data_IF_237018898029
#
_entry.id   IF_237018898029
#
_cell.length_a   1.000
_cell.length_b   1.000
_cell.length_c   1.000
_cell.angle_alpha   90.00
_cell.angle_beta   90.00
_cell.angle_gamma   90.00
#
_symmetry.space_group_name_H-M   'P 1'
#
loop_
_entity.id
_entity.type
_entity.pdbx_description
1 polymer ?
#
# COMPACT_ATOMS: atom_id res chain seq x y z
N UNK A 1 -36.63 -42.07 11.05
CA UNK A 1 -35.08 -42.33 11.67
C UNK A 1 -34.24 -41.81 11.41
N UNK A 2 -34.24 -40.31 12.60
CA UNK A 2 -33.41 -39.36 11.68
C UNK A 2 -32.59 -38.50 12.82
N UNK A 3 -31.13 -39.78 12.16
CA UNK A 3 -30.11 -39.39 13.85
C UNK A 3 -28.72 -39.25 13.68
N UNK A 4 -28.64 -38.46 12.23
CA UNK A 4 -26.97 -38.36 12.03
C UNK A 4 -26.67 -36.82 11.74
N UNK A 5 -26.94 -36.05 11.62
CA UNK A 5 -26.85 -34.61 11.35
C UNK A 5 -26.71 -33.47 12.63
N UNK A 6 -25.86 -34.01 13.14
CA UNK A 6 -25.43 -33.61 14.39
C UNK A 6 -24.09 -32.40 13.96
N UNK A 7 -24.15 -30.98 13.93
CA UNK A 7 -22.89 -30.35 13.79
C UNK A 7 -22.17 -30.52 14.78
N UNK A 8 -21.03 -30.59 14.36
CA UNK A 8 -19.82 -31.01 15.16
C UNK A 8 -19.52 -29.41 15.92
N UNK A 9 -19.65 -29.49 17.44
CA UNK A 9 -19.17 -28.30 17.73
C UNK A 9 -18.06 -27.59 17.01
N UNK A 10 -17.80 -26.63 16.51
CA UNK A 10 -16.86 -26.05 15.75
C UNK A 10 -16.11 -25.62 17.05
N UNK A 11 -14.55 -26.37 17.20
CA UNK A 11 -13.53 -25.59 18.90
C UNK A 11 -13.63 -23.94 18.56
N UNK A 12 -14.33 -23.73 19.38
CA UNK A 12 -14.28 -22.30 19.29
C UNK A 12 -12.87 -22.07 20.39
N UNK A 13 -11.88 -22.06 19.26
CA UNK A 13 -10.35 -21.39 19.55
C UNK A 13 -9.78 -20.16 20.07
N UNK A 14 -9.49 -20.53 21.83
CA UNK A 14 -9.31 -19.33 22.61
C UNK A 14 -8.93 -18.39 22.41
N UNK A 15 -9.45 -17.33 21.75
CA UNK A 15 -8.90 -16.13 21.13
C UNK A 15 -7.42 -15.46 22.45
N UNK A 16 -6.51 -15.72 21.59
CA UNK A 16 -5.11 -15.74 22.33
C UNK A 16 -4.93 -14.13 22.82
N UNK A 17 -4.37 -13.75 24.20
CA UNK A 17 -4.37 -12.38 24.11
C UNK A 17 -3.04 -11.68 23.41
N UNK A 18 -2.19 -12.39 22.58
CA UNK A 18 -1.25 -12.67 21.63
C UNK A 18 -1.69 -11.80 20.25
N UNK A 19 -3.10 -12.40 19.83
CA UNK A 19 -3.47 -12.27 18.71
C UNK A 19 -3.91 -11.13 18.82
N UNK A 20 -4.23 -10.50 20.07
CA UNK A 20 -5.24 -9.00 20.24
C UNK A 20 -3.95 -7.89 19.97
N UNK A 21 -2.94 -8.36 20.86
CA UNK A 21 -1.30 -7.54 20.36
C UNK A 21 -1.30 -7.63 18.97
N UNK A 22 -1.11 -8.76 18.52
CA UNK A 22 -0.86 -8.42 17.23
C UNK A 22 -1.64 -7.42 16.22
N UNK A 23 -2.79 -7.69 16.68
CA UNK A 23 -3.50 -6.59 15.84
C UNK A 23 -3.72 -5.25 15.97
N UNK A 24 -3.29 -4.95 17.07
CA UNK A 24 -2.81 -3.19 17.70
C UNK A 24 -1.54 -2.77 16.86
N UNK A 25 -0.52 -3.56 17.21
CA UNK A 25 0.91 -3.30 16.71
C UNK A 25 0.70 -3.45 15.01
N UNK A 26 -0.07 -3.95 13.96
CA UNK A 26 -0.43 -4.21 12.24
C UNK A 26 -0.69 -2.69 12.07
N UNK A 27 -2.19 -2.36 12.82
CA UNK A 27 -2.62 -1.22 13.22
C UNK A 27 -2.17 0.20 13.07
N UNK A 28 -0.98 0.00 14.62
CA UNK A 28 -0.56 1.10 14.44
C UNK A 28 1.19 1.35 13.69
N UNK A 29 1.38 -0.03 12.94
CA UNK A 29 2.81 0.48 12.13
C UNK A 29 2.21 1.00 10.82
N UNK A 30 1.11 0.24 10.44
CA UNK A 30 -0.37 0.92 9.37
C UNK A 30 -0.06 2.43 8.97
N UNK A 31 -0.95 2.93 10.61
CA UNK A 31 -1.15 4.10 10.99
C UNK A 31 0.09 5.27 10.72
N UNK A 32 1.56 4.90 11.20
CA UNK A 32 2.64 5.19 10.94
C UNK A 32 3.19 5.15 9.44
N UNK A 33 3.17 4.07 8.96
CA UNK A 33 3.45 4.20 7.64
C UNK A 33 2.86 4.91 6.52
N UNK A 34 1.61 5.27 6.74
CA UNK A 34 0.98 6.18 5.90
C UNK A 34 1.08 7.67 6.55
N UNK A 35 1.24 7.89 7.45
CA UNK A 35 1.39 9.13 7.81
C UNK A 35 2.76 9.40 7.00
N UNK A 36 4.11 8.85 7.83
CA UNK A 36 5.26 9.31 6.95
C UNK A 36 5.30 9.36 5.29
N UNK A 37 4.45 8.25 4.88
CA UNK A 37 4.20 8.34 3.24
C UNK A 37 3.98 10.02 2.51
N UNK A 38 2.88 10.03 3.14
CA UNK A 38 1.87 11.32 3.37
C UNK A 38 3.16 12.93 3.60
N UNK A 39 3.96 12.82 4.86
CA UNK A 39 4.83 13.24 4.74
C UNK A 39 6.07 13.96 3.74
N UNK A 40 6.35 12.62 3.35
CA UNK A 40 7.60 12.32 2.34
C UNK A 40 6.99 13.23 0.73
N UNK A 41 5.70 12.92 0.75
CA UNK A 41 4.93 13.70 -0.61
C UNK A 41 5.07 15.11 -0.32
N UNK A 42 4.82 15.58 0.58
CA UNK A 42 4.77 17.08 1.23
C UNK A 42 6.24 17.76 0.94
N UNK A 43 7.32 17.13 1.85
CA UNK A 43 8.38 17.13 1.59
C UNK A 43 9.35 17.42 0.13
N UNK A 44 8.90 16.38 -0.76
CA UNK A 44 9.35 16.16 -1.76
C UNK A 44 8.66 17.20 -2.74
N UNK A 45 7.47 17.49 -3.15
CA UNK A 45 6.95 19.20 -3.43
C UNK A 45 7.54 20.31 -2.83
N UNK A 46 8.13 20.51 -1.87
CA UNK A 46 8.56 21.49 -1.41
C UNK A 46 10.25 21.65 -1.77
N UNK A 47 10.64 20.66 -2.17
CA UNK A 47 12.20 20.35 -2.34
C UNK A 47 12.26 20.53 -3.81
N UNK A 48 11.62 20.09 -4.72
CA UNK A 48 11.53 20.42 -6.06
C UNK A 48 10.80 21.55 -6.46
N UNK A 49 10.21 22.13 -5.58
CA UNK A 49 9.17 23.76 -5.68
C UNK A 49 10.84 24.28 -5.47
N UNK A 50 11.50 24.00 -4.28
CA UNK A 50 12.53 24.88 -4.21
C UNK A 50 13.57 25.17 -5.11
N UNK A 51 14.12 23.29 -5.91
CA UNK A 51 14.96 23.77 -7.02
C UNK A 51 15.02 24.07 -7.99
N UNK A 52 13.48 24.06 -8.65
CA UNK A 52 12.30 24.79 -9.75
C UNK A 52 12.86 26.30 -9.44
N UNK A 53 12.52 27.25 -8.08
CA UNK A 53 12.64 28.40 -8.08
C UNK A 53 13.86 28.70 -7.80
N UNK A 54 15.03 28.11 -7.24
CA UNK A 54 16.53 28.26 -7.36
C UNK A 54 17.19 28.17 -8.50
N UNK A 55 16.76 27.32 -9.71
CA UNK A 55 16.92 27.51 -11.05
C UNK A 55 16.70 28.45 -11.99
N UNK A 56 15.14 28.89 -11.86
CA UNK A 56 14.61 29.78 -12.62
C UNK A 56 14.42 31.18 -12.07
N UNK A 57 14.51 32.00 -10.91
CA UNK A 57 14.27 32.91 -10.20
C UNK A 57 15.55 33.09 -9.56
N UNK A 58 16.26 32.09 -9.37
CA UNK A 58 17.58 32.93 -8.50
C UNK A 58 19.02 32.84 -9.34
N UNK A 59 19.19 31.51 -10.37
CA UNK A 59 19.95 31.70 -11.18
C UNK A 59 20.78 30.78 -10.46
N UNK A 60 20.88 30.07 -9.57
CA UNK A 60 21.51 29.33 -8.82
C UNK A 60 21.32 27.88 -8.83
N UNK A 61 21.47 26.98 -9.39
CA UNK A 61 20.30 25.71 -8.84
C UNK A 61 21.14 24.52 -7.97
N UNK A 62 20.25 24.37 -7.15
CA UNK A 62 21.12 23.62 -5.82
C UNK A 62 21.17 22.31 -6.49
N UNK A 63 22.01 22.04 -6.88
CA UNK A 63 22.96 20.23 -6.95
C UNK A 63 22.16 19.50 -6.53
N UNK A 64 22.26 19.77 -4.92
CA UNK A 64 21.84 18.20 -3.63
C UNK A 64 20.05 18.61 -3.99
N UNK A 65 19.47 19.64 -4.28
CA UNK A 65 18.22 19.04 -4.30
C UNK A 65 17.83 17.78 -5.32
N UNK A 66 18.50 17.76 -6.16
CA UNK A 66 18.00 16.59 -7.27
C UNK A 66 18.58 15.44 -6.59
N UNK A 67 20.01 14.90 -5.98
CA UNK A 67 19.96 13.63 -5.77
C UNK A 67 18.88 13.15 -3.87
N UNK A 68 18.91 14.99 -2.92
CA UNK A 68 17.84 14.55 -2.29
C UNK A 68 16.09 13.69 -2.67
N UNK A 69 16.31 14.77 -3.38
CA UNK A 69 14.54 14.42 -4.07
C UNK A 69 14.70 13.26 -4.81
N UNK A 70 15.45 12.25 -5.34
CA UNK A 70 15.91 10.68 -5.89
C UNK A 70 15.68 9.80 -4.70
N UNK A 71 16.36 10.19 -3.52
CA UNK A 71 16.18 9.35 -2.54
C UNK A 71 14.91 9.38 -2.04
N UNK A 72 14.26 10.72 -1.35
CA UNK A 72 12.99 10.78 -0.97
C UNK A 72 11.98 10.26 -1.59
N UNK A 73 12.15 10.14 -3.46
CA UNK A 73 11.17 9.67 -4.49
C UNK A 73 11.59 8.17 -3.99
N UNK A 74 12.74 7.37 -4.24
CA UNK A 74 12.92 5.91 -3.64
C UNK A 74 11.95 5.70 -2.41
N UNK A 75 12.45 6.34 -1.31
CA UNK A 75 11.51 5.99 0.28
C UNK A 75 9.86 5.88 -0.05
N UNK A 76 9.63 7.05 -0.86
CA UNK A 76 7.92 7.09 -0.94
C UNK A 76 7.45 5.87 -1.47
N UNK A 77 8.32 5.49 -2.82
CA UNK A 77 7.83 4.75 -3.79
C UNK A 77 7.17 3.45 -3.20
N UNK A 78 8.94 3.33 -2.52
CA UNK A 78 8.82 1.98 -1.66
C UNK A 78 7.51 1.98 -0.26
N UNK A 79 7.34 2.98 0.07
CA UNK A 79 6.12 3.08 1.55
C UNK A 79 4.52 2.91 0.95
N UNK A 80 4.68 3.50 -0.59
CA UNK A 80 3.56 3.69 -0.58
C UNK A 80 2.98 2.44 -1.85
N UNK A 81 3.78 1.67 -1.83
CA UNK A 81 3.61 0.35 -2.59
C UNK A 81 2.78 -0.63 -1.23
N UNK A 82 3.79 -0.30 0.32
CA UNK A 82 3.15 -1.16 1.22
C UNK A 82 1.50 -0.62 1.78
N UNK A 83 1.47 0.90 1.31
CA UNK A 83 0.33 1.42 2.07
C UNK A 83 -1.04 0.90 0.66
N UNK A 84 -0.30 0.90 -0.52
CA UNK A 84 -1.37 0.51 -1.59
C UNK A 84 -1.89 -1.12 -1.81
N UNK A 85 -1.00 -2.01 -0.98
CA UNK A 85 -1.07 -3.69 -1.00
C UNK A 85 -1.89 -3.42 0.70
N UNK A 86 -1.53 -2.48 1.71
CA UNK A 86 -2.69 -2.41 2.57
C UNK A 86 -3.98 -2.46 2.62
N UNK A 87 -4.17 -0.90 1.43
CA UNK A 87 -5.57 -0.65 1.33
C UNK A 87 -5.93 -1.88 0.31
N UNK A 88 -5.11 -2.26 -0.58
CA UNK A 88 -5.29 -3.35 -1.07
C UNK A 88 -5.86 -4.70 -0.71
N UNK A 89 -5.54 -5.02 0.14
CA UNK A 89 -5.86 -6.43 1.12
C UNK A 89 -7.16 -6.43 2.20
N UNK A 90 -7.34 -4.73 2.56
CA UNK A 90 -8.73 -4.54 3.56
C UNK A 90 -10.26 -4.24 2.05
N UNK A 91 -9.45 -3.78 0.48
CA UNK A 91 -10.33 -3.62 -0.01
C UNK A 91 -10.52 -4.30 -0.89
N UNK A 92 -9.92 -5.50 -1.44
CA UNK A 92 -9.72 -6.83 -2.59
C UNK A 92 -10.45 -7.67 -2.17
N UNK A 93 -10.59 -7.86 0.00
CA UNK A 93 -11.45 -8.50 0.30
C UNK A 93 -12.57 -8.93 0.17
N UNK A 94 -13.13 -7.03 0.46
CA UNK A 94 -14.89 -7.55 1.05
C UNK A 94 -15.31 -6.81 -0.94
N UNK A 95 -14.58 -6.16 -1.63
CA UNK A 95 -14.90 -6.16 -3.05
C UNK A 95 -14.85 -6.38 -4.19
N UNK A 96 -13.69 -7.06 -4.46
CA UNK A 96 -13.21 -8.39 -5.73
C UNK A 96 -13.78 -9.62 -5.65
N UNK A 97 -14.24 -10.01 -4.74
CA UNK A 97 -14.65 -11.24 -4.63
C UNK A 97 -16.58 -11.20 -4.72
N UNK A 98 -16.86 -10.33 -4.57
CA UNK A 98 -18.38 -10.34 -4.47
C UNK A 98 -19.03 -9.62 -5.76
N UNK A 99 -18.05 -8.96 -6.30
CA UNK A 99 -18.67 -8.38 -7.59
C UNK A 99 -18.28 -8.50 -8.79
N UNK A 100 -16.73 -9.20 -9.18
CA UNK A 100 -16.28 -9.31 -10.32
C UNK A 100 -16.62 -10.59 -11.04
N UNK A 101 -17.20 -10.84 -12.23
CA UNK A 101 -17.14 -11.95 -13.33
C UNK A 101 -15.59 -12.38 -13.38
N UNK A 102 -15.76 -13.91 -13.76
CA UNK A 102 -14.51 -14.19 -14.03
C UNK A 102 -13.66 -14.42 -14.77
N UNK A 103 -14.50 -13.46 -15.83
CA UNK A 103 -14.02 -12.72 -17.27
C UNK A 103 -13.11 -11.28 -16.90
N UNK A 104 -13.78 -10.58 -16.09
CA UNK A 104 -13.23 -9.40 -15.84
C UNK A 104 -11.68 -9.42 -14.87
N UNK A 105 -11.71 -10.36 -14.39
CA UNK A 105 -10.60 -10.66 -13.27
C UNK A 105 -9.65 -11.87 -14.03
N UNK A 106 -9.74 -12.01 -15.50
CA UNK A 106 -8.35 -12.38 -16.38
C UNK A 106 -7.93 -10.98 -16.68
N UNK A 107 -9.06 -10.59 -17.42
CA UNK A 107 -8.60 -9.22 -18.12
C UNK A 107 -7.92 -8.29 -17.57
N UNK A 108 -7.97 -8.34 -16.03
CA UNK A 108 -7.10 -7.13 -15.32
C UNK A 108 -6.03 -7.98 -14.39
N UNK A 109 -5.77 -9.17 -14.80
CA UNK A 109 -4.55 -9.75 -14.60
C UNK A 109 -3.59 -10.07 -16.04
N UNK A 110 -4.48 -10.59 -17.26
CA UNK A 110 -3.78 -10.37 -18.48
C UNK A 110 -2.98 -9.21 -18.49
N UNK A 111 -3.73 -7.55 -18.37
CA UNK A 111 -2.82 -6.34 -18.59
C UNK A 111 -2.24 -6.03 -17.48
N UNK A 112 -2.38 -6.52 -16.18
CA UNK A 112 -1.58 -6.08 -15.06
C UNK A 112 -0.09 -7.09 -15.67
N UNK A 113 -0.08 -7.96 -15.86
CA UNK A 113 1.05 -9.08 -16.89
C UNK A 113 1.60 -8.57 -18.12
N UNK A 114 0.90 -8.28 -18.95
CA UNK A 114 0.87 -7.52 -20.13
C UNK A 114 1.75 -6.74 -19.95
N UNK A 115 1.33 -5.23 -18.97
CA UNK A 115 2.12 -3.93 -18.07
C UNK A 115 3.55 -4.35 -17.83
N UNK A 116 3.23 -5.12 -17.20
CA UNK A 116 4.66 -5.52 -16.23
C UNK A 116 5.61 -5.98 -16.98
N UNK A 117 5.46 -6.84 -18.26
CA UNK A 117 6.41 -7.43 -19.31
C UNK A 117 6.87 -5.65 -20.34
N UNK A 118 5.77 -4.90 -20.84
CA UNK A 118 6.18 -4.00 -21.26
C UNK A 118 6.84 -2.81 -20.76
N UNK A 119 6.89 -2.90 -19.68
CA UNK A 119 7.79 -1.81 -18.57
C UNK A 119 9.00 -2.23 -18.17
N UNK A 120 9.27 -3.95 -18.64
CA UNK A 120 10.53 -4.70 -18.40
C UNK A 120 11.80 -4.68 -19.26
#
# INVERSE_FOLDING_TARGET
MDAHSAPLPAAAMPANGFGRFAGHLDRALGGLVETVAALLVVVEIVILGAGVMARYVFHAPLVWSDELASILFLWLSMLGAVVALRRGEHMRMTGLVSRVSPQTRALLEAVAITASIAFL
#
